data_IF_809225062575
#
_entry.id   IF_809225062575
#
_cell.length_a   1.000
_cell.length_b   1.000
_cell.length_c   1.000
_cell.angle_alpha   90.00
_cell.angle_beta   90.00
_cell.angle_gamma   90.00
#
_symmetry.space_group_name_H-M   'P 1'
#
loop_
_entity.id
_entity.type
_entity.pdbx_description
1 polymer ?
#
# COMPACT_ATOMS: atom_id res chain seq x y z
N UNK A 1 -15.41 -5.96 -27.77
CA UNK A 1 -15.54 -6.23 -26.54
C UNK A 1 -15.85 -7.87 -26.15
N UNK A 2 -14.61 -7.71 -25.13
CA UNK A 2 -14.98 -8.94 -24.90
C UNK A 2 -15.36 -9.12 -23.41
N UNK A 3 -16.42 -10.18 -23.25
CA UNK A 3 -17.18 -9.93 -22.24
C UNK A 3 -16.19 -11.05 -20.85
N UNK A 4 -15.94 -10.04 -20.05
CA UNK A 4 -15.10 -10.44 -18.94
C UNK A 4 -16.04 -11.39 -18.03
N UNK A 5 -15.76 -12.31 -18.27
CA UNK A 5 -16.62 -13.61 -17.25
C UNK A 5 -16.64 -12.65 -15.93
N UNK A 6 -17.84 -12.52 -15.76
CA UNK A 6 -18.25 -12.23 -14.23
C UNK A 6 -18.45 -13.38 -13.44
N UNK A 7 -17.05 -13.96 -12.68
CA UNK A 7 -17.35 -14.96 -11.91
C UNK A 7 -17.93 -14.27 -10.84
N UNK A 8 -18.90 -14.49 -10.07
CA UNK A 8 -20.10 -14.08 -9.21
C UNK A 8 -19.65 -13.37 -7.91
N UNK A 9 -18.04 -13.61 -7.65
CA UNK A 9 -17.70 -13.28 -6.39
C UNK A 9 -16.14 -12.25 -6.21
N UNK A 10 -16.13 -11.65 -7.99
CA UNK A 10 -14.34 -10.95 -7.62
C UNK A 10 -15.01 -9.91 -8.74
N UNK A 11 -15.17 -8.53 -7.84
CA UNK A 11 -14.99 -7.29 -9.00
C UNK A 11 -13.57 -7.06 -9.13
N UNK A 12 -13.34 -6.12 -10.02
CA UNK A 12 -12.05 -5.58 -10.91
C UNK A 12 -12.46 -4.34 -11.47
N UNK A 13 -11.24 -3.46 -10.77
CA UNK A 13 -11.10 -2.02 -10.86
C UNK A 13 -9.90 -1.55 -11.90
N UNK A 14 -9.66 -1.10 -12.45
CA UNK A 14 -8.50 -0.40 -13.24
C UNK A 14 -8.20 0.86 -12.39
N UNK A 15 -6.64 0.43 -12.14
CA UNK A 15 -5.46 1.06 -11.94
C UNK A 15 -5.20 2.39 -12.23
N UNK A 16 -5.16 3.17 -12.04
CA UNK A 16 -4.09 4.40 -12.20
C UNK A 16 -3.30 4.69 -11.27
N UNK A 17 -1.76 4.27 -11.53
CA UNK A 17 -0.67 4.45 -10.89
C UNK A 17 -0.42 6.35 -11.25
N UNK A 18 -0.86 6.69 -10.14
CA UNK A 18 -0.95 8.73 -9.91
C UNK A 18 0.43 8.85 -8.95
N UNK A 19 1.24 9.18 -9.28
CA UNK A 19 2.73 9.30 -8.22
C UNK A 19 3.01 8.45 -7.46
N UNK A 20 2.82 7.01 -7.92
CA UNK A 20 2.75 5.78 -7.60
C UNK A 20 2.16 5.56 -6.33
N UNK A 21 1.04 6.36 -6.59
CA UNK A 21 -0.15 5.75 -5.89
C UNK A 21 -1.18 5.11 -6.24
N UNK A 22 -1.74 4.37 -5.52
CA UNK A 22 -2.53 3.08 -5.67
C UNK A 22 -3.70 3.95 -6.50
N UNK A 23 -4.31 3.83 -7.22
CA UNK A 23 -5.55 5.20 -7.10
C UNK A 23 -6.61 3.81 -7.96
N UNK A 24 -7.58 3.91 -7.65
CA UNK A 24 -8.46 2.72 -8.43
C UNK A 24 -9.65 3.93 -9.37
N UNK A 25 -10.29 2.72 -10.59
CA UNK A 25 -11.15 3.68 -10.99
C UNK A 25 -12.34 2.89 -10.98
N UNK A 26 -13.77 4.03 -10.40
CA UNK A 26 -14.64 3.20 -10.85
C UNK A 26 -15.79 4.28 -10.87
N UNK A 27 -16.06 3.51 -12.05
CA UNK A 27 -17.01 4.47 -13.37
C UNK A 27 -15.91 5.53 -13.63
N UNK A 28 -16.39 7.23 -12.64
CA UNK A 28 -15.69 8.42 -13.06
C UNK A 28 -15.46 8.84 -11.77
N UNK A 29 -14.93 8.20 -10.66
CA UNK A 29 -14.60 8.24 -9.44
C UNK A 29 -13.31 8.03 -9.44
N UNK A 30 -12.54 8.55 -8.26
CA UNK A 30 -10.87 8.45 -8.21
C UNK A 30 -11.30 7.90 -6.84
N UNK A 31 -10.54 6.48 -6.52
CA UNK A 31 -10.22 6.70 -4.96
C UNK A 31 -8.89 5.70 -4.96
N UNK A 32 -8.35 6.46 -4.12
CA UNK A 32 -6.78 5.82 -3.27
C UNK A 32 -7.68 4.76 -2.26
N UNK A 33 -6.18 3.94 -2.73
CA UNK A 33 -6.32 2.50 -1.57
C UNK A 33 -5.09 2.79 -0.54
N UNK A 34 -5.42 2.68 0.34
CA UNK A 34 -4.56 3.21 1.66
C UNK A 34 -4.97 2.08 2.76
N UNK A 35 -3.70 1.44 2.81
CA UNK A 35 -3.56 0.22 4.30
C UNK A 35 -2.50 1.00 5.39
N UNK A 36 -2.51 2.21 5.15
CA UNK A 36 -1.75 2.59 6.15
C UNK A 36 -2.56 3.35 6.65
N UNK A 37 -3.64 3.94 6.40
CA UNK A 37 -4.68 4.69 6.93
C UNK A 37 -5.95 3.55 7.65
N UNK A 38 -6.26 3.67 8.70
CA UNK A 38 -7.13 2.83 9.53
C UNK A 38 -8.73 3.35 9.11
N UNK A 39 -8.92 4.41 8.64
CA UNK A 39 -9.82 4.80 8.51
C UNK A 39 -10.33 5.45 7.36
N UNK A 40 -11.37 5.23 6.39
CA UNK A 40 -11.91 6.11 5.16
C UNK A 40 -12.27 6.96 5.35
N UNK A 41 -12.14 8.38 4.05
CA UNK A 41 -12.26 9.69 3.93
C UNK A 41 -12.75 9.78 3.02
N UNK A 42 -14.13 10.70 3.02
CA UNK A 42 -14.68 11.26 1.75
C UNK A 42 -15.08 12.92 1.82
N UNK A 43 -15.98 13.04 0.83
CA UNK A 43 -16.77 14.89 1.20
C UNK A 43 -17.98 14.44 1.72
N UNK A 44 -18.17 13.44 2.32
CA UNK A 44 -19.42 12.56 3.05
C UNK A 44 -19.75 11.65 4.30
N UNK A 45 -20.56 11.46 5.50
CA UNK A 45 -20.74 10.45 6.31
C UNK A 45 -20.51 8.95 5.88
N UNK A 46 -20.61 9.09 4.44
CA UNK A 46 -20.61 7.65 4.24
C UNK A 46 -20.21 7.44 2.58
N UNK A 47 -19.42 6.30 2.30
CA UNK A 47 -19.28 6.02 0.66
C UNK A 47 -19.58 4.96 0.55
N UNK A 48 -20.47 4.66 -0.78
CA UNK A 48 -20.69 3.19 -1.86
C UNK A 48 -19.34 2.80 -2.57
N UNK A 49 -18.61 1.72 -2.11
CA UNK A 49 -17.66 0.68 -2.72
C UNK A 49 -17.93 -0.68 -2.75
N UNK A 50 -17.42 -1.19 -3.74
CA UNK A 50 -17.46 -2.65 -3.70
C UNK A 50 -19.16 -3.00 -3.30
N UNK A 51 -20.06 -2.60 -3.76
CA UNK A 51 -21.86 -2.95 -3.52
C UNK A 51 -22.01 -2.81 -2.40
N UNK A 52 -21.35 -1.97 -1.44
CA UNK A 52 -21.85 -1.53 0.06
C UNK A 52 -21.15 -0.47 0.31
N UNK A 53 -22.51 0.34 1.15
CA UNK A 53 -22.04 1.54 1.61
C UNK A 53 -20.61 1.20 3.25
N UNK A 54 -20.57 2.52 3.13
CA UNK A 54 -18.97 2.76 4.66
C UNK A 54 -19.42 4.16 5.14
N UNK A 55 -18.94 3.85 6.42
CA UNK A 55 -18.70 5.02 7.00
C UNK A 55 -17.67 5.58 6.69
N UNK A 56 -17.64 6.95 6.36
CA UNK A 56 -16.20 7.74 6.33
C UNK A 56 -16.66 9.04 7.10
N UNK A 57 -15.00 9.50 7.10
CA UNK A 57 -14.55 10.10 8.08
C UNK A 57 -14.53 11.74 7.18
N UNK A 58 -14.87 13.04 7.37
CA UNK A 58 -14.23 14.22 6.91
C UNK A 58 -12.79 14.61 7.27
N UNK A 59 -11.86 13.84 7.72
CA UNK A 59 -10.51 14.10 8.08
C UNK A 59 -9.67 13.19 8.05
N UNK A 60 -8.61 12.74 7.77
CA UNK A 60 -7.36 11.84 8.41
C UNK A 60 -6.04 12.45 8.74
N UNK A 61 -5.62 12.51 9.85
CA UNK A 61 -4.48 13.85 9.87
C UNK A 61 -4.28 14.57 9.84
N UNK A 62 -5.90 15.47 9.63
CA UNK A 62 -6.24 17.06 9.58
C UNK A 62 -6.43 17.53 8.15
N UNK A 63 -6.22 15.96 7.21
CA UNK A 63 -6.09 16.14 6.11
C UNK A 63 -7.83 16.06 5.44
N UNK A 64 -8.60 16.50 4.80
CA UNK A 64 -10.05 16.42 4.11
C UNK A 64 -9.57 15.93 2.64
N UNK A 65 -10.65 15.62 1.92
CA UNK A 65 -10.16 14.59 0.77
C UNK A 65 -9.72 15.38 -0.11
N UNK A 66 -9.62 17.02 -0.30
CA UNK A 66 -9.59 17.75 -1.03
C UNK A 66 -7.85 18.36 -1.36
N UNK A 67 -7.72 18.48 0.15
CA UNK A 67 -6.03 18.37 0.65
C UNK A 67 -5.06 17.59 0.21
N UNK A 68 -5.98 15.78 0.15
CA UNK A 68 -5.25 14.78 -0.30
C UNK A 68 -5.23 14.77 -1.76
N UNK A 69 -6.31 14.94 -1.93
CA UNK A 69 -6.03 15.40 -4.22
C UNK A 69 -4.95 16.09 -4.34
N UNK A 70 -4.68 17.42 -3.64
CA UNK A 70 -3.79 18.21 -3.71
C UNK A 70 -2.74 17.93 -3.78
N UNK A 71 -2.04 16.47 -2.63
CA UNK A 71 -1.35 15.76 -2.55
C UNK A 71 -0.61 14.81 -3.22
N UNK A 72 -1.45 14.01 -3.94
CA UNK A 72 -1.42 13.04 -4.53
C UNK A 72 -1.66 13.91 -5.88
N UNK A 73 -1.82 15.09 -6.28
CA UNK A 73 -1.94 16.04 -7.69
C UNK A 73 -2.94 15.09 -8.41
N UNK A 74 -4.23 14.41 -8.02
CA UNK A 74 -5.44 14.13 -8.85
C UNK A 74 -6.42 14.27 -7.77
N UNK A 75 -7.56 14.85 -8.54
CA UNK A 75 -8.61 14.54 -7.95
C UNK A 75 -9.25 13.12 -7.23
N UNK A 76 -9.67 12.88 -6.18
CA UNK A 76 -9.74 12.12 -5.37
C UNK A 76 -11.40 12.06 -4.66
N UNK A 77 -11.84 10.94 -4.92
CA UNK A 77 -13.56 10.79 -4.08
C UNK A 77 -13.40 10.57 -3.27
N UNK A 78 -12.44 9.67 -2.73
CA UNK A 78 -12.13 9.26 -1.30
C UNK A 78 -10.89 8.38 -0.94
N UNK A 79 -10.35 8.23 -0.14
CA UNK A 79 -9.47 7.19 0.56
C UNK A 79 -10.38 6.42 1.25
N UNK A 80 -9.59 4.91 0.93
CA UNK A 80 -10.44 3.83 1.24
C UNK A 80 -9.35 2.89 2.48
N UNK A 81 -9.67 3.12 3.61
CA UNK A 81 -8.57 2.61 4.47
C UNK A 81 -8.77 1.54 4.62
N UNK A 82 -8.53 0.96 6.14
CA UNK A 82 -8.36 -0.36 6.67
C UNK A 82 -10.01 -0.88 7.13
N UNK A 83 -10.51 -0.06 7.93
CA UNK A 83 -11.77 -0.40 7.79
C UNK A 83 -13.03 -0.37 7.60
N UNK A 84 -12.70 -0.66 5.76
CA UNK A 84 -13.14 -0.90 4.64
C UNK A 84 -12.41 -2.44 4.23
N UNK A 85 -11.04 -2.43 3.63
CA UNK A 85 -10.36 -3.23 3.39
C UNK A 85 -10.12 -4.75 4.01
N UNK A 86 -10.28 -4.57 5.65
CA UNK A 86 -10.37 -5.87 6.50
C UNK A 86 -11.39 -6.56 6.06
N UNK A 87 -12.73 -5.99 5.45
CA UNK A 87 -13.63 -6.99 5.11
C UNK A 87 -14.00 -7.72 4.01
N UNK A 88 -12.63 -7.87 3.05
CA UNK A 88 -12.03 -8.05 1.95
C UNK A 88 -10.96 -9.12 1.71
N UNK A 89 -10.56 -9.89 0.88
CA UNK A 89 -9.61 -10.07 -0.08
C UNK A 89 -9.47 -9.16 -1.14
N UNK A 90 -8.25 -8.82 -1.36
CA UNK A 90 -8.12 -7.76 -2.44
C UNK A 90 -7.18 -7.99 -2.89
N UNK A 91 -6.52 -8.28 -4.38
CA UNK A 91 -5.23 -7.80 -4.94
C UNK A 91 -5.00 -6.76 -5.80
N UNK A 92 -3.76 -6.00 -5.70
CA UNK A 92 -3.24 -5.23 -6.28
C UNK A 92 -1.91 -5.63 -7.28
N UNK A 93 -2.47 -5.64 -8.70
CA UNK A 93 -1.42 -5.73 -9.90
C UNK A 93 -1.13 -4.97 -10.84
N UNK A 94 0.25 -4.28 -10.44
CA UNK A 94 0.40 -3.21 -11.54
C UNK A 94 0.75 -3.61 -12.41
N UNK A 95 1.01 -4.47 -13.34
CA UNK A 95 1.61 -4.99 -14.61
C UNK A 95 0.41 -4.86 -15.28
N UNK A 96 -0.47 -5.68 -14.94
CA UNK A 96 -2.26 -5.93 -15.29
C UNK A 96 -2.82 -4.59 -15.39
N UNK A 97 -2.64 -3.48 -14.00
CA UNK A 97 -3.02 -2.29 -13.72
C UNK A 97 -4.56 -2.84 -13.30
N UNK A 98 -4.34 -3.51 -12.48
CA UNK A 98 -5.87 -4.19 -11.99
C UNK A 98 -5.78 -4.20 -10.72
N UNK A 99 -7.13 -3.77 -9.68
CA UNK A 99 -7.39 -4.17 -8.32
C UNK A 99 -8.40 -4.68 -8.63
N UNK A 100 -8.63 -6.48 -7.90
CA UNK A 100 -9.36 -6.80 -7.78
C UNK A 100 -9.47 -6.82 -5.90
N UNK A 101 -11.02 -7.52 -5.71
CA UNK A 101 -11.61 -7.57 -4.82
C UNK A 101 -12.54 -9.07 -4.23
N UNK A 102 -12.51 -9.53 -3.31
CA UNK A 102 -13.54 -10.75 -3.41
C UNK A 102 -14.13 -10.67 -2.01
N UNK A 103 -15.26 -10.99 -1.47
CA UNK A 103 -16.13 -10.77 -0.58
C UNK A 103 -15.44 -12.51 -0.12
N UNK A 104 -14.59 -13.73 -0.59
CA UNK A 104 -14.49 -14.37 0.30
C UNK A 104 -13.36 -15.02 -0.64
N UNK A 105 -12.17 -15.68 0.48
CA UNK A 105 -11.07 -16.22 -0.67
C UNK A 105 -11.49 -16.99 -1.43
N UNK A 106 -10.44 -16.65 -2.64
CA UNK A 106 -10.74 -17.29 -4.13
C UNK A 106 -9.99 -18.41 -4.34
N UNK A 107 -10.46 -19.81 -3.56
CA UNK A 107 -8.80 -20.81 -3.42
C UNK A 107 -9.10 -21.20 -4.78
N UNK A 108 -9.56 -20.96 -5.63
CA UNK A 108 -9.26 -21.96 -6.91
C UNK A 108 -7.93 -20.96 -7.99
N UNK A 109 -8.26 -19.80 -7.52
CA UNK A 109 -7.00 -18.42 -8.11
C UNK A 109 -6.26 -18.29 -7.59
N UNK A 110 -5.70 -18.34 -6.11
CA UNK A 110 -5.09 -17.60 -5.16
C UNK A 110 -4.13 -19.03 -4.64
N UNK A 111 -4.99 -20.21 -4.46
CA UNK A 111 -4.37 -21.28 -3.79
C UNK A 111 -3.16 -22.08 -3.79
N UNK A 112 -2.16 -21.60 -5.20
CA UNK A 112 -1.34 -21.49 -5.73
C UNK A 112 -0.44 -20.82 -5.14
N UNK A 113 -0.34 -19.41 -5.21
CA UNK A 113 0.54 -18.42 -4.68
C UNK A 113 1.14 -18.47 -3.54
N UNK A 114 2.32 -17.95 -3.37
CA UNK A 114 3.26 -18.11 -2.44
C UNK A 114 2.96 -17.56 -0.98
N UNK A 115 2.84 -17.09 0.31
CA UNK A 115 2.49 -16.52 0.55
C UNK A 115 3.62 -16.26 1.88
N UNK A 116 3.30 -14.95 2.79
CA UNK A 116 3.80 -14.84 3.89
C UNK A 116 3.05 -14.42 5.07
N UNK A 117 3.35 -14.97 6.58
CA UNK A 117 2.54 -14.49 7.44
C UNK A 117 2.80 -13.30 7.36
N UNK A 118 1.71 -12.38 7.99
CA UNK A 118 1.10 -10.84 8.50
C UNK A 118 0.67 -10.60 9.45
N UNK A 119 1.11 -9.41 10.24
CA UNK A 119 0.27 -9.00 10.89
C UNK A 119 -0.78 -7.89 11.01
N UNK A 120 -2.22 -8.24 10.53
CA UNK A 120 -2.55 -6.98 10.05
C UNK A 120 -3.71 -6.29 11.44
N UNK A 121 -2.98 -6.16 12.41
CA UNK A 121 -3.60 -5.31 13.95
C UNK A 121 -3.34 -3.80 13.26
N UNK A 122 -4.11 -3.44 12.66
CA UNK A 122 -3.50 -1.70 12.53
C UNK A 122 -3.24 -2.06 10.98
N UNK A 123 -2.07 -0.96 10.70
CA UNK A 123 -1.22 -0.90 9.05
C UNK A 123 -0.26 -2.62 9.10
N UNK A 124 -1.02 -3.05 8.00
CA UNK A 124 -0.77 -4.43 7.25
C UNK A 124 0.98 -4.61 7.94
N UNK A 125 1.72 -5.53 8.62
CA UNK A 125 3.00 -5.92 8.61
C UNK A 125 3.78 -7.28 8.60
N UNK A 126 4.90 -7.07 8.05
CA UNK A 126 5.33 -8.32 8.00
C UNK A 126 7.11 -8.67 7.89
N UNK A 127 8.06 -9.72 7.43
CA UNK A 127 9.00 -9.67 8.18
C UNK A 127 9.86 -9.21 6.50
N UNK A 128 10.46 -8.52 6.42
CA UNK A 128 11.55 -8.25 5.07
C UNK A 128 13.17 -8.94 5.88
N UNK A 129 13.88 -9.06 4.48
CA UNK A 129 15.34 -9.08 5.09
C UNK A 129 16.05 -8.28 3.71
N UNK A 130 16.61 -7.10 4.75
CA UNK A 130 17.75 -5.69 4.46
C UNK A 130 19.05 -6.30 4.40
N UNK A 131 19.37 -6.37 3.04
CA UNK A 131 21.10 -6.24 3.14
C UNK A 131 21.15 -7.96 3.39
N UNK A 132 20.92 -8.76 3.68
CA UNK A 132 21.01 -10.29 3.68
C UNK A 132 21.53 -10.62 5.07
N UNK A 133 21.20 -9.26 5.98
CA UNK A 133 21.84 -9.56 7.39
C UNK A 133 20.69 -9.63 8.09
N UNK A 134 19.74 -9.29 8.60
CA UNK A 134 18.44 -9.41 9.60
C UNK A 134 16.69 -9.53 9.16
N UNK A 135 16.06 -9.87 9.68
CA UNK A 135 14.65 -9.70 9.37
C UNK A 135 14.22 -8.67 10.00
N UNK A 136 13.87 -7.69 9.38
CA UNK A 136 12.97 -6.69 9.88
C UNK A 136 11.53 -6.51 10.30
N UNK A 137 10.98 -5.86 10.42
CA UNK A 137 9.45 -5.47 10.86
C UNK A 137 9.53 -4.37 9.64
N UNK A 138 8.63 -5.07 8.66
CA UNK A 138 8.33 -3.86 7.52
C UNK A 138 6.22 -3.19 7.95
N UNK A 139 6.00 -1.93 8.11
CA UNK A 139 4.52 -1.97 7.47
C UNK A 139 4.60 -1.85 5.60
N UNK A 140 3.42 -2.63 5.35
CA UNK A 140 2.61 -2.82 4.17
C UNK A 140 2.11 -1.42 3.95
N UNK A 141 2.18 -0.51 3.61
CA UNK A 141 1.62 1.00 3.61
C UNK A 141 1.56 1.57 1.63
N UNK A 142 0.07 1.20 1.28
CA UNK A 142 -0.16 1.46 -0.11
C UNK A 142 -0.30 3.07 -0.39
N UNK A 143 -0.69 3.85 0.99
CA UNK A 143 -0.86 4.93 0.78
C UNK A 143 0.15 5.85 0.64
N UNK A 144 1.53 5.06 0.76
CA UNK A 144 2.82 5.53 0.82
C UNK A 144 3.52 5.42 -0.48
N UNK A 145 3.80 6.65 -1.24
CA UNK A 145 4.57 6.74 -2.71
C UNK A 145 5.84 5.92 -2.80
N UNK A 146 6.57 6.28 -1.58
CA UNK A 146 8.12 6.17 -1.60
C UNK A 146 8.30 4.89 -0.45
N UNK A 147 9.01 3.88 0.15
CA UNK A 147 9.34 3.03 0.54
C UNK A 147 10.03 3.63 2.04
N UNK A 148 10.13 3.53 3.17
CA UNK A 148 11.12 4.09 4.04
C UNK A 148 11.33 3.09 4.72
N UNK A 149 13.28 3.60 5.04
CA UNK A 149 13.73 2.12 6.08
C UNK A 149 14.23 3.14 7.11
N UNK A 150 14.79 2.70 8.11
CA UNK A 150 15.47 3.41 9.91
C UNK A 150 16.74 3.68 9.52
N UNK A 151 17.11 5.09 9.13
CA UNK A 151 18.83 5.94 8.99
C UNK A 151 19.73 4.57 9.31
N UNK A 152 19.82 3.91 10.66
CA UNK A 152 20.85 3.55 10.80
C UNK A 152 21.36 2.36 9.57
N UNK A 153 20.40 1.24 8.63
CA UNK A 153 20.72 0.76 7.94
C UNK A 153 21.05 1.37 6.29
N UNK A 154 21.08 2.66 6.75
CA UNK A 154 21.61 3.62 5.45
C UNK A 154 23.04 4.14 5.91
N UNK A 155 23.20 4.51 6.97
CA UNK A 155 23.87 5.07 7.65
C UNK A 155 25.50 5.52 6.99
N UNK A 156 25.73 4.34 6.39
CA UNK A 156 27.40 4.27 5.91
C UNK A 156 27.05 4.71 4.20
N UNK A 157 25.87 4.71 3.86
CA UNK A 157 25.75 4.53 2.55
C UNK A 157 25.61 6.14 1.64
N UNK A 158 26.29 6.55 0.55
CA UNK A 158 25.38 7.81 -0.03
C UNK A 158 24.23 7.88 -0.72
N UNK A 159 23.25 8.54 -0.85
CA UNK A 159 22.25 8.75 -1.49
C UNK A 159 22.16 8.90 -2.83
N UNK A 160 21.42 8.10 -3.68
CA UNK A 160 21.39 8.09 -5.31
C UNK A 160 20.44 9.00 -5.58
N UNK A 161 19.57 9.23 -5.07
CA UNK A 161 18.76 10.24 -5.23
C UNK A 161 17.80 10.95 -4.38
N UNK A 162 17.31 12.33 -4.38
CA UNK A 162 16.74 12.85 -3.58
C UNK A 162 15.57 13.51 -4.15
N UNK A 163 13.77 13.25 -3.36
CA UNK A 163 12.33 12.63 -3.76
C UNK A 163 12.27 13.97 -2.63
N UNK A 164 10.79 14.43 -2.89
CA UNK A 164 10.25 15.13 -2.37
C UNK A 164 8.62 14.05 -2.27
N UNK A 165 7.75 14.52 -0.33
CA UNK A 165 6.56 13.39 -0.20
C UNK A 165 6.44 14.57 0.79
N UNK A 166 5.02 13.97 1.40
CA UNK A 166 4.40 14.68 2.39
C UNK A 166 3.89 13.65 3.41
N UNK A 167 4.10 14.60 4.69
CA UNK A 167 3.20 13.74 5.32
C UNK A 167 1.64 13.96 5.91
N UNK A 168 0.47 14.20 6.04
CA UNK A 168 -0.67 15.28 6.01
C UNK A 168 -0.65 16.12 7.22
N UNK A 169 -0.17 15.77 8.45
CA UNK A 169 0.37 16.34 9.79
C UNK A 169 1.66 17.33 9.87
N UNK A 170 2.58 16.75 8.93
CA UNK A 170 3.75 17.26 8.92
C UNK A 170 3.89 18.52 7.88
N UNK A 171 3.79 17.88 6.78
CA UNK A 171 3.85 19.00 5.50
C UNK A 171 4.69 18.22 4.72
N UNK A 172 4.99 19.13 3.53
CA UNK A 172 6.30 18.80 2.90
C UNK A 172 7.42 18.60 3.52
N UNK A 173 8.04 17.38 2.88
CA UNK A 173 10.00 17.21 3.16
C UNK A 173 10.25 16.58 2.04
N UNK A 174 11.88 16.89 1.99
CA UNK A 174 12.76 16.20 1.37
C UNK A 174 13.27 15.17 1.61
N UNK A 175 13.79 13.97 0.95
CA UNK A 175 13.76 12.57 1.31
C UNK A 175 14.85 12.19 0.36
N UNK A 176 16.09 11.90 0.67
CA UNK A 176 17.37 11.04 0.24
C UNK A 176 16.64 9.30 0.08
N UNK A 177 17.35 9.31 -0.81
CA UNK A 177 17.03 8.00 -1.56
C UNK A 177 18.13 6.89 -1.32
N UNK A 178 18.18 5.62 -1.24
CA UNK A 178 19.29 5.31 -0.69
C UNK A 178 19.15 3.66 -1.42
N UNK A 179 20.08 3.33 -2.43
CA UNK A 179 19.38 1.47 -2.83
C UNK A 179 19.97 0.69 -2.41
N UNK A 180 19.07 -0.22 -1.36
CA UNK A 180 19.44 -1.86 -0.49
C UNK A 180 18.53 -2.70 -1.25
N UNK A 181 19.41 -4.07 -1.23
CA UNK A 181 18.86 -5.08 -1.40
C UNK A 181 17.94 -5.60 -0.39
N UNK A 182 16.62 -6.14 -1.00
CA UNK A 182 16.03 -6.63 -0.01
C UNK A 182 15.37 -8.19 -0.56
N UNK A 183 15.18 -9.46 0.49
CA UNK A 183 14.17 -10.38 0.17
C UNK A 183 13.34 -10.60 1.10
N UNK A 184 12.44 -10.86 -0.36
CA UNK A 184 11.18 -10.62 0.03
C UNK A 184 10.53 -12.14 -0.58
N UNK A 185 10.04 -13.01 0.26
CA UNK A 185 9.73 -14.47 0.26
C UNK A 185 10.57 -15.37 -0.66
N UNK A 186 11.91 -14.92 -0.09
CA UNK A 186 13.27 -15.75 -0.40
C UNK A 186 13.94 -15.14 -1.76
N UNK A 187 13.08 -14.33 -2.67
CA UNK A 187 13.23 -13.36 -4.01
C UNK A 187 14.22 -12.22 -3.39
N UNK A 188 15.29 -12.19 -3.69
CA UNK A 188 16.34 -11.05 -3.77
C UNK A 188 16.31 -9.92 -4.88
N UNK A 189 15.57 -8.88 -4.10
CA UNK A 189 15.36 -7.88 -5.31
C UNK A 189 16.04 -6.04 -5.21
N UNK A 190 16.63 -5.67 -6.12
CA UNK A 190 16.87 -4.14 -5.79
C UNK A 190 15.88 -3.37 -5.49
N UNK A 191 16.05 -2.76 -4.28
CA UNK A 191 15.22 -2.05 -3.63
C UNK A 191 16.06 -0.39 -3.52
N UNK A 192 14.51 0.31 -3.50
CA UNK A 192 14.78 1.81 -3.17
C UNK A 192 14.13 2.51 -2.06
N UNK A 193 14.68 2.85 -0.76
CA UNK A 193 14.41 3.54 0.64
C UNK A 193 14.37 5.02 0.68
N UNK A 194 13.79 5.91 1.17
CA UNK A 194 14.09 6.69 1.79
C UNK A 194 14.23 7.06 3.36
N UNK A 195 14.72 7.92 3.37
CA UNK A 195 15.02 8.13 5.29
C UNK A 195 13.66 9.10 5.59
N UNK A 196 13.25 8.98 6.58
CA UNK A 196 11.80 10.04 7.15
C UNK A 196 12.72 11.28 7.75
N UNK A 197 12.67 12.51 7.92
CA UNK A 197 12.62 13.31 9.23
C UNK A 197 12.57 12.58 10.31
N UNK A 198 13.45 13.05 11.67
CA UNK A 198 13.50 12.64 12.96
C UNK A 198 12.08 12.42 13.11
N UNK A 199 11.22 13.38 13.48
CA UNK A 199 9.53 13.10 13.72
C UNK A 199 9.04 11.78 13.76
N UNK A 200 8.98 11.78 12.08
CA UNK A 200 8.12 10.43 11.55
C UNK A 200 8.86 9.51 11.89
N UNK A 201 9.97 9.16 11.65
CA UNK A 201 11.65 8.27 11.93
C UNK A 201 10.94 8.01 13.55
N UNK A 202 10.87 8.55 14.30
CA UNK A 202 10.43 8.36 15.56
C UNK A 202 9.68 7.59 16.21
N UNK A 203 8.24 8.29 15.13
CA UNK A 203 7.10 7.56 15.18
C UNK A 203 6.86 5.97 14.70
N UNK A 204 7.47 5.85 13.54
CA UNK A 204 7.56 4.47 12.93
C UNK A 204 8.17 3.53 14.27
N UNK A 205 9.71 3.95 14.66
CA UNK A 205 10.27 3.01 15.39
C UNK A 205 9.47 2.79 16.68
N UNK A 206 8.59 4.07 17.31
CA UNK A 206 7.31 3.77 18.85
C UNK A 206 6.76 2.33 18.17
N UNK A 207 6.81 2.10 17.18
CA UNK A 207 5.80 1.25 16.47
C UNK A 207 6.43 -0.28 16.41
N UNK A 208 7.45 -0.34 16.55
CA UNK A 208 8.86 -1.41 16.54
C UNK A 208 8.63 -1.55 15.40
N UNK A 209 8.04 -1.40 14.26
CA UNK A 209 8.76 -0.90 12.65
C UNK A 209 9.75 -0.30 12.43
N UNK A 210 10.60 -1.09 11.56
CA UNK A 210 11.82 -0.36 10.85
C UNK A 210 11.97 -0.37 9.53
N UNK A 211 11.04 -0.26 8.92
CA UNK A 211 10.46 0.12 7.15
C UNK A 211 9.53 0.29 7.30
N UNK A 212 8.80 1.00 6.26
CA UNK A 212 7.58 1.14 5.22
C UNK A 212 7.99 0.22 3.73
N UNK A 213 6.85 -0.41 3.19
CA UNK A 213 7.00 -0.64 1.92
C UNK A 213 5.78 0.14 1.51
N UNK A 214 6.15 0.64 0.68
CA UNK A 214 5.33 1.67 -0.21
C UNK A 214 4.87 0.99 -1.13
N UNK A 215 4.23 1.57 -2.52
CA UNK A 215 3.29 0.83 -3.59
C UNK A 215 4.81 1.00 -4.66
N UNK A 216 5.60 0.91 -4.18
CA UNK A 216 7.10 0.62 -4.95
C UNK A 216 7.33 -0.86 -5.07
N UNK A 217 6.83 -1.40 -4.06
CA UNK A 217 6.51 -3.52 -3.92
C UNK A 217 5.86 -3.92 -5.27
N UNK A 218 4.40 -2.92 -5.43
CA UNK A 218 3.88 -3.46 -6.78
C UNK A 218 4.62 -3.32 -8.32
N UNK A 219 5.72 -2.98 -8.24
CA UNK A 219 6.28 -2.89 -9.34
C UNK A 219 7.38 -4.48 -9.39
N UNK A 220 7.16 -4.83 -8.61
CA UNK A 220 8.36 -6.42 -8.25
C UNK A 220 7.41 -7.42 -8.15
N UNK A 221 5.99 -7.54 -7.78
CA UNK A 221 5.26 -8.18 -6.97
C UNK A 221 3.32 -7.80 -7.30
N UNK A 222 2.49 -8.86 -7.43
CA UNK A 222 1.12 -8.47 -7.41
C UNK A 222 1.23 -9.04 -5.98
N UNK A 223 0.42 -8.39 -5.12
CA UNK A 223 0.04 -8.58 -3.77
C UNK A 223 -1.13 -9.04 -3.53
N UNK A 224 -1.90 -10.28 -2.80
CA UNK A 224 -3.02 -10.39 -2.26
C UNK A 224 -2.95 -10.23 -0.91
N UNK A 225 -4.35 -9.39 -0.22
CA UNK A 225 -4.34 -9.10 1.31
C UNK A 225 -5.48 -10.13 1.62
N UNK A 226 -5.38 -11.29 2.52
CA UNK A 226 -6.11 -11.88 2.88
C UNK A 226 -6.36 -11.34 4.72
N UNK A 227 -6.97 -10.63 4.90
CA UNK A 227 -6.92 -10.32 6.53
C UNK A 227 -7.08 -11.36 7.40
N UNK A 228 -8.15 -12.01 7.55
CA UNK A 228 -8.85 -13.44 8.09
C UNK A 228 -7.93 -14.54 8.35
N UNK A 229 -7.04 -14.89 7.26
CA UNK A 229 -6.01 -15.58 7.28
C UNK A 229 -4.46 -15.15 7.94
N UNK A 230 -4.71 -13.57 8.41
CA UNK A 230 -3.19 -13.35 8.13
C UNK A 230 -2.17 -13.91 7.43
N UNK A 231 -2.49 -13.68 6.05
CA UNK A 231 -1.27 -13.78 5.04
C UNK A 231 -1.39 -12.92 3.77
N UNK A 232 -0.63 -12.70 3.54
CA UNK A 232 -0.06 -11.47 1.88
C UNK A 232 0.31 -13.05 1.03
N UNK A 233 -0.64 -12.98 -0.03
CA UNK A 233 -0.34 -14.12 -1.21
C UNK A 233 0.33 -13.47 -2.18
N UNK A 234 1.48 -14.11 -2.42
CA UNK A 234 2.69 -13.39 -3.91
C UNK A 234 2.78 -14.08 -5.04
N UNK A 235 2.37 -13.09 -6.09
CA UNK A 235 3.03 -13.54 -7.11
C UNK A 235 3.88 -12.42 -8.14
N UNK A 236 5.08 -12.93 -8.20
CA UNK A 236 6.23 -12.10 -9.16
C UNK A 236 5.60 -12.23 -10.07
N UNK A 237 6.17 -10.65 -11.14
CA UNK A 237 5.82 -10.05 -12.20
C UNK A 237 6.59 -10.58 -12.98
N UNK A 238 7.60 -11.26 -12.91
CA UNK A 238 8.32 -12.20 -13.99
C UNK A 238 7.91 -13.26 -14.46
N UNK A 239 6.94 -13.52 -15.12
CA UNK A 239 6.13 -14.49 -16.16
C UNK A 239 5.59 -14.43 -17.21
#
# INVERSE_FOLDING_TARGET
MTDINNDSNCKKYEIDIFDNHVVILDKDRRILIDTGAPVSISGGDVFEIFDRTFATKDKYHGADIEQLSEFVGCHLDALIGNNVLESYVFQIDFKNKLFSVWDSFPENEINQEEYVDADFRGIPSMYVIVNKDYPIISWLDTGAKISYINSKYVKDLTPIDQKKDFFPSFGEFDVPIYSLPIMFNGIEIPFNFGVLPDPLESAMLSSNTKAILGADIFHHFALTFHYKSEKIFIRTMNG
#
